data_IF_740301112799
#
_entry.id   IF_740301112799
#
_cell.length_a   1.000
_cell.length_b   1.000
_cell.length_c   1.000
_cell.angle_alpha   90.00
_cell.angle_beta   90.00
_cell.angle_gamma   90.00
#
_symmetry.space_group_name_H-M   'P 1'
#
loop_
_entity.id
_entity.type
_entity.pdbx_description
1 polymer ?
#
# COMPACT_ATOMS: atom_id res chain seq x y z
N UNK A 1 -19.96 9.35 9.90
CA UNK A 1 -19.12 8.65 9.64
C UNK A 1 -18.60 9.50 8.57
N UNK A 2 -17.78 10.07 7.33
CA UNK A 2 -17.29 10.88 7.14
C UNK A 2 -17.42 10.01 5.77
N UNK A 3 -17.53 8.87 5.61
CA UNK A 3 -17.65 7.91 4.29
C UNK A 3 -19.10 7.37 4.50
N UNK A 4 -19.80 8.40 4.13
CA UNK A 4 -21.62 7.74 4.32
C UNK A 4 -22.01 6.93 2.73
N UNK A 5 -22.49 6.14 2.61
CA UNK A 5 -22.58 5.27 1.43
C UNK A 5 -23.43 5.86 0.16
N UNK A 6 -24.22 6.85 0.85
CA UNK A 6 -24.73 7.92 -0.06
C UNK A 6 -24.06 8.89 -0.93
N UNK A 7 -23.08 9.44 -0.47
CA UNK A 7 -22.44 10.48 -0.64
C UNK A 7 -21.33 9.95 -1.83
N UNK A 8 -21.33 10.76 -3.26
CA UNK A 8 -20.26 10.84 -3.47
C UNK A 8 -18.65 11.14 -3.41
N UNK A 9 -18.06 10.28 -3.32
CA UNK A 9 -16.86 10.75 -3.37
C UNK A 9 -15.92 10.60 -4.09
N UNK A 10 -15.00 11.51 -4.58
CA UNK A 10 -13.91 11.95 -5.72
C UNK A 10 -12.90 12.52 -5.83
N UNK A 11 -12.32 12.24 -6.46
CA UNK A 11 -10.48 12.81 -6.30
C UNK A 11 -9.79 12.14 -7.61
N UNK A 12 -8.56 13.00 -7.54
CA UNK A 12 -7.17 12.17 -8.37
C UNK A 12 -6.10 11.51 -7.32
N UNK A 13 -6.12 10.39 -8.16
CA UNK A 13 -4.84 9.68 -7.18
C UNK A 13 -3.39 10.13 -7.53
N UNK A 14 -3.13 10.99 -8.32
CA UNK A 14 -1.94 11.55 -8.72
C UNK A 14 -1.89 12.84 -8.26
N UNK A 15 -3.06 13.30 -7.40
CA UNK A 15 -3.33 14.79 -7.04
C UNK A 15 -2.32 15.46 -5.93
N UNK A 16 -1.49 16.55 -5.61
CA UNK A 16 -1.07 16.27 -4.80
C UNK A 16 0.21 15.67 -3.96
N UNK A 17 0.99 15.15 -4.98
CA UNK A 17 2.01 14.37 -4.81
C UNK A 17 3.01 15.88 -4.26
N UNK A 18 3.71 15.39 -2.86
CA UNK A 18 4.73 16.16 -2.40
C UNK A 18 5.79 15.73 -3.38
N UNK A 19 7.17 17.06 -3.41
CA UNK A 19 8.62 16.03 -3.45
C UNK A 19 9.21 15.56 -2.70
N UNK A 20 9.12 15.75 -1.62
CA UNK A 20 9.50 15.37 -0.31
C UNK A 20 8.48 15.39 1.00
N UNK A 21 9.13 13.98 1.44
CA UNK A 21 8.10 13.56 3.17
C UNK A 21 9.07 13.61 3.83
N UNK A 22 8.75 13.73 4.99
CA UNK A 22 9.80 12.96 5.87
C UNK A 22 9.27 11.35 6.53
N UNK A 23 8.36 10.97 5.87
CA UNK A 23 7.86 9.81 6.19
C UNK A 23 6.55 9.77 5.16
N UNK A 24 6.55 8.15 4.54
CA UNK A 24 5.49 7.53 4.04
C UNK A 24 3.87 8.70 3.99
N UNK A 25 3.15 9.01 3.65
CA UNK A 25 1.90 9.62 3.61
C UNK A 25 0.79 8.54 3.31
N UNK A 26 -0.18 8.33 4.14
CA UNK A 26 -1.35 7.94 4.00
C UNK A 26 -2.44 8.07 4.14
N UNK A 27 -2.85 8.16 2.86
CA UNK A 27 -4.69 9.16 2.31
C UNK A 27 -5.36 7.93 2.31
N UNK A 28 -6.35 8.17 3.24
CA UNK A 28 -7.68 7.78 3.42
C UNK A 28 -8.31 7.45 2.44
N UNK A 29 -8.76 6.70 1.31
CA UNK A 29 -10.19 7.16 0.25
C UNK A 29 -11.14 7.03 0.18
N UNK A 30 -11.42 5.52 1.31
CA UNK A 30 -13.03 4.79 1.36
C UNK A 30 -12.15 3.95 2.88
N UNK A 31 -13.36 4.18 3.62
CA UNK A 31 -13.40 3.09 4.67
C UNK A 31 -15.44 2.44 4.70
N UNK A 32 -15.45 1.28 4.70
CA UNK A 32 -16.69 0.63 4.78
C UNK A 32 -16.54 -0.51 4.67
N UNK A 33 -17.57 -1.17 5.39
CA UNK A 33 -18.04 -2.45 5.50
C UNK A 33 -16.49 -3.71 5.47
N UNK A 34 -15.72 -3.08 7.17
CA UNK A 34 -14.07 -3.61 6.47
C UNK A 34 -13.40 -3.69 6.00
N UNK A 35 -13.32 -2.80 4.80
CA UNK A 35 -12.62 -2.25 3.76
C UNK A 35 -12.00 -1.09 4.35
N UNK A 36 -10.53 -1.01 3.47
CA UNK A 36 -10.14 0.32 4.01
C UNK A 36 -9.59 0.52 2.70
N UNK A 37 -9.62 1.71 1.90
CA UNK A 37 -8.99 2.19 0.57
C UNK A 37 -7.66 3.51 0.96
N UNK A 38 -6.58 3.23 0.74
CA UNK A 38 -5.62 4.10 1.11
C UNK A 38 -4.36 4.24 -0.84
N UNK A 39 -4.20 5.74 -0.38
CA UNK A 39 -3.29 5.94 -1.53
C UNK A 39 -1.95 5.63 -0.48
N UNK A 40 -1.22 5.29 -0.57
CA UNK A 40 0.49 5.87 -0.53
C UNK A 40 1.15 6.05 -0.92
N UNK A 41 1.65 7.28 -0.33
CA UNK A 41 3.57 7.73 -1.15
C UNK A 41 4.23 7.31 -0.13
N UNK A 42 5.53 6.81 -1.24
CA UNK A 42 6.59 6.73 -0.56
C UNK A 42 7.62 7.18 -1.53
N UNK A 43 8.65 8.18 -1.17
CA UNK A 43 9.24 9.23 -1.80
C UNK A 43 11.07 8.56 -1.04
N UNK A 44 11.44 7.34 -2.11
CA UNK A 44 12.71 6.30 -1.23
C UNK A 44 12.40 6.51 0.24
N UNK A 45 11.36 6.17 0.99
CA UNK A 45 11.11 5.02 2.02
C UNK A 45 11.16 3.77 1.91
N UNK A 46 11.66 3.54 3.06
CA UNK A 46 11.64 1.76 3.15
C UNK A 46 11.44 1.72 4.60
N UNK A 47 10.43 0.21 4.96
CA UNK A 47 10.61 -0.36 5.92
C UNK A 47 11.74 -0.27 6.71
N UNK A 48 11.89 0.21 8.43
CA UNK A 48 13.04 -0.09 8.40
C UNK A 48 14.41 -1.49 8.79
N UNK A 49 15.15 -1.27 9.10
CA UNK A 49 15.91 -2.62 8.99
C UNK A 49 15.54 -3.19 10.23
N UNK A 50 15.85 -5.09 10.04
CA UNK A 50 15.22 -5.67 10.93
C UNK A 50 13.91 -5.73 11.41
N UNK A 51 12.64 -4.89 10.69
CA UNK A 51 11.48 -4.60 10.45
C UNK A 51 10.48 -5.62 10.04
N UNK A 52 9.34 -5.92 10.30
CA UNK A 52 8.40 -6.74 9.07
C UNK A 52 7.28 -5.99 9.14
N UNK A 53 6.46 -6.37 8.24
CA UNK A 53 4.93 -6.34 8.54
C UNK A 53 4.42 -7.55 9.12
N UNK A 54 3.50 -7.53 9.33
CA UNK A 54 2.47 -8.72 10.21
C UNK A 54 1.46 -8.22 10.65
N UNK A 55 0.62 -8.10 9.67
CA UNK A 55 -0.47 -7.74 9.80
C UNK A 55 -1.73 -8.72 9.86
N UNK A 56 -2.80 -8.17 10.73
CA UNK A 56 -4.33 -8.66 10.79
C UNK A 56 -5.31 -9.10 9.62
N UNK A 57 -5.06 -7.81 8.52
CA UNK A 57 -5.60 -7.72 7.49
C UNK A 57 -4.90 -8.18 6.57
N UNK A 58 -5.70 -8.63 5.67
CA UNK A 58 -5.37 -8.95 4.05
C UNK A 58 -5.49 -7.59 3.50
N UNK A 59 -4.03 -7.59 2.16
CA UNK A 59 -3.77 -6.16 1.55
C UNK A 59 -3.50 -6.14 0.29
N UNK A 60 -4.88 -5.93 -0.85
CA UNK A 60 -4.36 -5.86 -1.65
C UNK A 60 -3.62 -4.44 -2.31
N UNK A 61 -2.46 -4.53 -2.94
CA UNK A 61 -1.73 -3.31 -3.34
C UNK A 61 -1.23 -3.31 -4.73
N UNK A 62 -1.20 -2.33 -5.66
CA UNK A 62 -1.21 -1.77 -6.59
C UNK A 62 0.20 -0.56 -6.83
N UNK A 63 0.82 -0.62 -7.67
CA UNK A 63 1.61 0.47 -7.42
C UNK A 63 1.09 0.94 -8.96
N UNK A 64 1.22 2.11 -9.04
CA UNK A 64 0.51 3.70 -9.65
C UNK A 64 1.58 3.80 -10.23
N UNK A 65 2.53 4.60 -9.74
CA UNK A 65 3.67 5.62 -10.00
C UNK A 65 5.06 5.08 -9.41
N UNK A 66 5.81 5.27 -10.06
CA UNK A 66 7.37 4.90 -9.65
C UNK A 66 7.94 3.74 -9.58
N UNK A 67 8.78 2.88 -8.90
CA UNK A 67 9.15 2.25 -8.68
C UNK A 67 9.42 1.13 -7.27
N UNK A 68 9.57 0.26 -6.77
CA UNK A 68 9.48 -0.37 -5.20
C UNK A 68 9.76 -1.86 -5.52
N UNK A 69 10.30 -2.38 -4.40
CA UNK A 69 11.04 -3.71 -3.86
C UNK A 69 10.27 -3.96 -2.93
N UNK A 70 9.10 -4.95 -3.27
CA UNK A 70 8.97 -5.37 -1.94
C UNK A 70 8.81 -7.04 -1.13
N UNK A 71 9.38 -7.13 -0.26
CA UNK A 71 10.20 -8.31 -0.02
C UNK A 71 9.13 -9.52 1.10
N UNK A 72 8.93 -10.72 1.04
CA UNK A 72 8.40 -11.39 1.85
C UNK A 72 9.32 -12.34 2.57
N UNK A 73 8.78 -12.43 3.82
CA UNK A 73 10.26 -12.86 4.64
C UNK A 73 10.57 -14.68 4.46
N UNK A 74 9.69 -15.18 3.88
CA UNK A 74 9.94 -16.57 3.15
C UNK A 74 10.25 -16.66 1.80
N UNK A 75 10.79 -15.51 1.22
CA UNK A 75 11.05 -15.89 -0.31
C UNK A 75 12.98 -14.95 -0.17
N UNK A 76 13.43 -15.85 -0.91
CA UNK A 76 15.05 -15.43 -1.05
C UNK A 76 15.38 -13.88 -1.82
N UNK A 77 14.66 -12.97 -2.39
CA UNK A 77 14.51 -12.39 -3.35
C UNK A 77 13.42 -11.62 -3.34
N UNK A 78 13.41 -10.25 -3.26
CA UNK A 78 12.34 -9.15 -3.56
C UNK A 78 11.64 -9.30 -4.74
N UNK A 79 10.51 -8.93 -4.88
CA UNK A 79 9.70 -8.82 -5.84
C UNK A 79 9.96 -7.12 -6.22
N UNK A 80 10.51 -6.98 -7.89
CA UNK A 80 10.39 -5.63 -8.19
C UNK A 80 8.99 -5.82 -8.86
N UNK A 81 8.60 -4.13 -8.37
CA UNK A 81 7.08 -3.41 -8.69
C UNK A 81 7.09 -2.66 -9.92
N UNK A 82 6.56 -2.75 -10.54
CA UNK A 82 6.66 -1.12 -11.63
C UNK A 82 5.06 -1.04 -11.66
N UNK A 83 4.97 0.38 -12.22
CA UNK A 83 3.34 0.65 -12.44
C UNK A 83 2.75 -0.38 -13.00
N UNK A 84 1.29 -0.61 -12.46
CA UNK A 84 0.75 -2.07 -12.86
C UNK A 84 0.42 -3.05 -12.31
N UNK A 85 1.68 -2.95 -11.90
CA UNK A 85 1.65 -4.43 -10.75
C UNK A 85 0.94 -4.55 -9.58
N UNK A 86 0.49 -5.73 -9.25
CA UNK A 86 0.14 -5.70 -8.29
C UNK A 86 0.24 -6.82 -7.20
N UNK A 87 0.00 -7.15 -6.29
CA UNK A 87 0.28 -7.98 -5.46
C UNK A 87 -1.16 -8.38 -4.46
N UNK A 88 -1.27 -9.31 -3.95
CA UNK A 88 -2.38 -9.62 -2.58
C UNK A 88 -1.67 -10.64 -1.34
N UNK A 89 -1.45 -9.89 -0.39
CA UNK A 89 -0.92 -9.69 0.65
C UNK A 89 -1.60 -10.75 1.99
N UNK A 90 -1.65 -11.64 2.02
CA UNK A 90 -2.78 -12.29 3.03
C UNK A 90 -2.28 -12.35 4.22
N UNK A 91 -3.47 -12.19 5.13
CA UNK A 91 -3.12 -11.36 6.96
C UNK A 91 -1.87 -12.27 7.16
N UNK A 92 -1.20 -11.69 7.57
CA UNK A 92 -0.19 -12.15 8.91
C UNK A 92 1.22 -12.61 7.83
N UNK A 93 0.96 -12.54 6.61
CA UNK A 93 2.19 -12.98 5.79
C UNK A 93 3.10 -11.74 5.58
N UNK A 94 4.27 -12.40 6.60
CA UNK A 94 5.54 -11.12 6.98
C UNK A 94 6.14 -10.68 5.74
N UNK A 95 6.34 -9.72 5.65
CA UNK A 95 6.97 -8.63 4.45
C UNK A 95 7.34 -7.15 5.03
N UNK A 96 8.08 -6.97 3.77
CA UNK A 96 8.58 -5.15 4.13
C UNK A 96 8.83 -4.69 2.70
N UNK A 97 8.58 -3.80 2.66
CA UNK A 97 9.23 -2.29 1.81
C UNK A 97 10.97 -2.38 2.08
N UNK A 98 11.33 -2.95 1.23
CA UNK A 98 12.65 -2.86 0.46
C UNK A 98 13.70 -1.20 0.22
N UNK A 99 12.86 -0.92 -0.90
CA UNK A 99 13.21 0.03 -1.41
C UNK A 99 11.91 0.75 -2.04
N UNK A 100 12.09 2.12 -2.29
CA UNK A 100 10.96 2.78 -3.33
C UNK A 100 11.85 4.08 -4.05
N UNK A 101 11.34 4.25 -5.20
CA UNK A 101 11.81 5.35 -5.80
C UNK A 101 11.50 6.65 -5.49
N UNK A 102 12.53 7.70 -5.74
CA UNK A 102 12.73 9.02 -5.28
C UNK A 102 12.05 10.26 -6.61
N UNK A 103 12.30 9.71 -7.78
CA UNK A 103 12.00 10.20 -8.90
C UNK A 103 11.64 9.46 -10.29
N UNK A 104 10.17 9.19 -10.25
CA UNK A 104 9.40 9.93 -9.19
C UNK A 104 8.89 9.29 -8.12
N UNK A 105 8.34 9.55 -7.72
CA UNK A 105 7.79 8.72 -6.18
C UNK A 105 6.98 7.65 -6.46
N UNK A 106 7.15 7.35 -5.33
CA UNK A 106 6.38 5.73 -5.37
C UNK A 106 5.13 5.95 -5.38
N UNK A 107 3.50 5.48 -6.08
CA UNK A 107 2.74 6.12 -5.38
C UNK A 107 1.81 4.69 -5.79
N UNK A 108 1.16 4.14 -4.12
CA UNK A 108 0.46 2.84 -4.08
C UNK A 108 -1.16 2.92 -4.10
N UNK A 109 -1.84 2.25 -4.44
CA UNK A 109 -3.04 1.92 -3.98
C UNK A 109 -3.06 0.76 -3.20
N UNK A 110 -3.91 0.59 -1.85
CA UNK A 110 -3.96 -0.34 -1.24
C UNK A 110 -5.17 -0.79 -0.90
N UNK A 111 -5.61 -1.81 -0.76
CA UNK A 111 -7.05 -2.15 -0.20
C UNK A 111 -6.57 -2.95 0.95
N UNK A 112 -7.05 -2.91 2.08
CA UNK A 112 -6.95 -3.34 3.42
C UNK A 112 -8.38 -3.84 3.79
N UNK A 113 -8.42 -5.48 3.65
CA UNK A 113 -10.01 -6.34 4.16
C UNK A 113 -9.38 -7.32 5.13
N UNK A 114 -10.77 -6.63 6.25
CA UNK A 114 -10.64 -7.10 7.27
C UNK A 114 -11.07 -8.22 7.57
N UNK A 115 -11.09 -9.27 8.64
CA UNK A 115 -11.53 -10.75 8.98
C UNK A 115 -10.94 -11.64 8.53
N UNK A 116 -11.67 -12.48 8.33
CA UNK A 116 -11.34 -13.76 8.30
C UNK A 116 -11.46 -14.27 6.73
N UNK A 117 -10.40 -15.26 6.35
CA UNK A 117 -10.39 -15.60 5.20
C UNK A 117 -11.14 -16.63 4.82
N UNK A 118 -12.33 -16.17 4.39
CA UNK A 118 -13.38 -17.28 3.82
C UNK A 118 -12.75 -18.17 2.26
N UNK A 119 -12.18 -18.34 1.64
CA UNK A 119 -11.56 -17.98 0.18
C UNK A 119 -11.38 -20.05 0.62
N UNK A 120 -12.55 -20.41 -0.46
CA UNK A 120 -12.78 -22.14 -0.82
C UNK A 120 -11.73 -22.67 -1.69
#
# INVERSE_FOLDING_TARGET
>A
SEFDPMSVNAGHLFAGIPTALPAERFDLLLCMGGCRLERIVSIGHATPPGQWYDQDEGEWVALLQGRAELRFADEEAPRILTPGDYVWIPAHRRHRVEWTSHDPPAVWLALHIEGHDNIR
#
